data_IF_942696030290
#
_entry.id   IF_942696030290
#
_cell.length_a   1.000
_cell.length_b   1.000
_cell.length_c   1.000
_cell.angle_alpha   90.00
_cell.angle_beta   90.00
_cell.angle_gamma   90.00
#
_symmetry.space_group_name_H-M   'P 1'
#
loop_
_entity.id
_entity.type
_entity.pdbx_description
1 polymer ?
#
# COMPACT_ATOMS: atom_id res chain seq x y z
N UNK A 1 -8.51 12.65 -26.63
CA UNK A 1 -8.84 13.21 -25.61
C UNK A 1 -7.47 12.58 -24.80
N UNK A 2 -6.85 13.59 -24.69
CA UNK A 2 -5.93 13.24 -23.70
C UNK A 2 -6.24 12.67 -22.17
N UNK A 3 -6.09 11.78 -21.51
CA UNK A 3 -6.58 11.93 -20.22
C UNK A 3 -5.72 12.30 -19.16
N UNK A 4 -5.58 13.54 -18.75
CA UNK A 4 -5.11 14.50 -18.62
C UNK A 4 -4.80 13.63 -16.74
N UNK A 5 -4.27 12.84 -16.91
CA UNK A 5 -3.71 11.52 -14.97
C UNK A 5 -2.69 12.42 -14.48
N UNK A 6 -3.25 12.54 -13.20
CA UNK A 6 -1.76 13.30 -12.74
C UNK A 6 -0.80 12.29 -12.09
N UNK A 7 0.04 11.82 -12.44
CA UNK A 7 0.75 11.35 -12.31
C UNK A 7 1.92 11.71 -10.77
N UNK A 8 1.55 10.62 -9.97
CA UNK A 8 1.85 11.37 -8.21
C UNK A 8 3.40 10.87 -8.29
N UNK A 9 3.77 9.54 -9.11
CA UNK A 9 4.96 9.14 -8.39
C UNK A 9 5.54 8.34 -9.69
N UNK A 10 7.10 8.32 -9.76
CA UNK A 10 7.83 8.01 -10.89
C UNK A 10 9.22 7.38 -9.76
N UNK A 11 10.14 7.02 -11.01
CA UNK A 11 10.88 6.20 -11.15
C UNK A 11 12.50 7.27 -10.58
N UNK A 12 13.08 7.32 -10.06
CA UNK A 12 14.45 7.85 -9.88
C UNK A 12 15.47 6.80 -10.02
N UNK A 13 15.92 6.97 -11.42
CA UNK A 13 16.88 6.41 -11.95
C UNK A 13 18.60 6.42 -11.25
N UNK A 14 18.51 7.32 -11.02
CA UNK A 14 20.03 7.54 -10.03
C UNK A 14 20.15 7.36 -8.86
N UNK A 15 18.63 7.23 -7.82
CA UNK A 15 18.58 6.61 -6.43
C UNK A 15 17.96 5.22 -6.47
N UNK A 16 17.84 5.17 -8.02
CA UNK A 16 17.17 3.36 -7.91
C UNK A 16 15.79 2.75 -7.68
N UNK A 17 15.35 3.84 -7.48
CA UNK A 17 13.57 3.96 -6.63
C UNK A 17 12.66 4.94 -6.99
N UNK A 18 11.13 4.33 -6.63
CA UNK A 18 10.21 4.62 -6.84
C UNK A 18 10.17 6.19 -5.68
N UNK A 19 10.00 7.10 -6.29
CA UNK A 19 9.56 8.80 -5.59
C UNK A 19 8.51 8.93 -5.58
N UNK A 20 8.01 9.66 -4.81
CA UNK A 20 6.98 10.95 -4.53
C UNK A 20 6.75 11.82 -4.83
N UNK A 21 5.93 12.91 -6.16
CA UNK A 21 6.07 14.21 -6.25
C UNK A 21 6.60 15.13 -4.87
N UNK A 22 6.66 14.96 -4.54
CA UNK A 22 6.66 15.62 -3.14
C UNK A 22 8.37 15.55 -3.00
N UNK A 23 8.37 14.22 -2.61
CA UNK A 23 10.12 13.95 -2.54
C UNK A 23 10.99 14.43 -3.51
N UNK A 24 10.15 14.80 -4.77
CA UNK A 24 11.03 14.83 -6.48
C UNK A 24 11.21 16.18 -6.20
N UNK A 25 12.50 16.38 -6.98
CA UNK A 25 13.69 17.70 -7.18
C UNK A 25 12.94 18.34 -8.26
N UNK A 26 12.65 19.83 -8.08
CA UNK A 26 12.68 20.06 -9.78
C UNK A 26 13.69 20.13 -10.56
N UNK A 27 12.99 20.48 -11.89
CA UNK A 27 14.56 20.00 -12.92
C UNK A 27 14.92 18.65 -13.26
N UNK A 28 15.05 17.81 -12.13
CA UNK A 28 15.82 16.52 -12.55
C UNK A 28 14.47 15.92 -13.30
N UNK A 29 15.35 15.19 -14.53
CA UNK A 29 14.40 14.48 -14.84
C UNK A 29 14.14 12.67 -14.35
N UNK A 30 13.09 12.25 -14.29
CA UNK A 30 12.51 10.82 -13.90
C UNK A 30 11.77 10.19 -14.89
N UNK A 31 11.39 8.86 -14.14
CA UNK A 31 11.20 8.05 -15.33
C UNK A 31 9.78 7.49 -15.62
N UNK A 32 8.77 7.35 -16.22
CA UNK A 32 7.23 7.03 -16.13
C UNK A 32 7.54 5.39 -15.29
N UNK A 33 6.68 5.00 -14.57
CA UNK A 33 6.68 3.56 -13.46
C UNK A 33 6.02 2.68 -14.99
N UNK A 34 5.22 3.03 -16.07
CA UNK A 34 3.99 2.31 -17.01
C UNK A 34 5.02 2.70 -18.32
N UNK A 35 4.98 3.65 -19.16
CA UNK A 35 5.81 3.40 -20.44
C UNK A 35 7.56 3.61 -20.44
N UNK A 36 7.80 3.83 -19.12
CA UNK A 36 9.35 4.24 -18.90
C UNK A 36 10.00 5.69 -19.82
N UNK A 37 8.99 6.37 -20.29
CA UNK A 37 8.70 7.44 -20.84
C UNK A 37 9.97 8.83 -19.23
N UNK A 38 10.20 10.01 -20.11
CA UNK A 38 11.02 10.62 -19.44
C UNK A 38 9.56 11.61 -18.72
N UNK A 39 10.18 12.02 -17.38
CA UNK A 39 9.38 12.80 -16.72
C UNK A 39 9.73 13.77 -15.81
N UNK A 40 8.77 15.08 -15.80
CA UNK A 40 9.29 16.02 -14.94
C UNK A 40 8.28 16.29 -14.15
N UNK A 41 8.76 16.76 -12.68
CA UNK A 41 8.06 17.26 -11.93
C UNK A 41 7.43 19.20 -12.42
N UNK A 42 6.23 18.81 -12.17
CA UNK A 42 5.69 20.22 -12.18
C UNK A 42 5.00 21.03 -10.95
N UNK A 43 5.00 22.17 -10.48
CA UNK A 43 5.17 22.86 -9.34
C UNK A 43 4.50 24.23 -9.97
N UNK A 44 3.53 24.31 -8.95
CA UNK A 44 2.27 25.02 -9.23
C UNK A 44 1.73 25.89 -8.19
N UNK A 45 1.66 27.26 -7.64
CA UNK A 45 0.63 27.92 -6.95
C UNK A 45 -0.62 27.48 -6.84
N UNK A 46 -1.04 27.32 -8.09
CA UNK A 46 -2.26 27.22 -7.98
C UNK A 46 -3.11 25.55 -8.41
N UNK A 47 -2.32 24.41 -8.73
CA UNK A 47 -2.06 23.15 -9.52
C UNK A 47 -1.76 22.44 -8.50
N UNK A 48 -1.91 21.26 -7.87
CA UNK A 48 -1.53 20.43 -7.17
C UNK A 48 -0.29 20.11 -7.98
N UNK A 49 1.22 19.41 -7.50
CA UNK A 49 2.17 19.14 -7.95
C UNK A 49 1.95 17.83 -8.76
N UNK A 50 2.83 17.52 -9.52
CA UNK A 50 2.10 16.39 -10.71
C UNK A 50 3.39 15.98 -11.25
N UNK A 51 3.76 14.80 -11.74
CA UNK A 51 5.02 14.66 -13.00
C UNK A 51 4.32 14.57 -14.39
N UNK A 52 4.21 14.91 -15.73
CA UNK A 52 4.25 15.35 -16.97
C UNK A 52 5.48 15.02 -17.72
N UNK A 53 4.72 14.04 -18.94
CA UNK A 53 5.74 13.25 -19.84
C UNK A 53 6.76 14.65 -20.50
N UNK A 54 7.71 14.76 -20.63
CA UNK A 54 8.27 15.30 -21.51
C UNK A 54 7.62 15.01 -22.76
N UNK A 55 8.03 15.90 -24.11
CA UNK A 55 7.67 15.59 -25.42
C UNK A 55 7.91 14.06 -25.98
N UNK A 56 6.99 13.15 -26.60
CA UNK A 56 7.11 12.25 -27.50
C UNK A 56 6.47 10.65 -26.60
N UNK A 57 5.83 11.09 -25.60
CA UNK A 57 4.98 9.90 -25.19
C UNK A 57 3.40 10.22 -25.43
N UNK A 58 3.22 10.00 -26.58
CA UNK A 58 1.36 10.15 -26.86
C UNK A 58 0.66 8.83 -26.84
N UNK A 59 1.81 7.59 -25.94
CA UNK A 59 0.93 6.01 -25.62
C UNK A 59 0.96 5.77 -24.50
N UNK A 60 1.21 6.54 -23.43
CA UNK A 60 1.12 6.27 -21.82
C UNK A 60 -0.04 6.21 -21.72
N UNK A 61 -0.89 5.30 -21.52
CA UNK A 61 -2.02 5.29 -21.03
C UNK A 61 -2.24 4.98 -19.11
N UNK A 62 -1.55 5.85 -18.59
CA UNK A 62 -1.86 5.34 -17.06
C UNK A 62 -3.10 5.98 -16.48
N UNK A 63 -3.85 4.78 -15.98
CA UNK A 63 -5.39 4.98 -15.21
C UNK A 63 -4.92 5.36 -14.31
N UNK A 64 -6.22 5.97 -13.49
CA UNK A 64 -6.38 6.92 -12.30
C UNK A 64 -6.17 5.20 -11.54
N UNK A 65 -6.30 4.45 -11.67
CA UNK A 65 -6.44 3.10 -11.02
C UNK A 65 -5.06 2.40 -10.64
N UNK A 66 -3.88 2.59 -11.89
CA UNK A 66 -2.91 2.11 -11.97
C UNK A 66 -1.87 3.03 -11.06
N UNK A 67 -2.39 4.44 -11.03
CA UNK A 67 -1.85 5.60 -10.83
C UNK A 67 -2.12 5.40 -8.85
N UNK A 68 -3.19 4.55 -8.63
CA UNK A 68 -3.89 5.29 -7.39
C UNK A 68 -3.11 3.91 -6.20
N UNK A 69 -2.74 2.55 -7.07
CA UNK A 69 -2.62 1.72 -6.48
C UNK A 69 -1.27 1.64 -6.48
N UNK A 70 -0.42 2.24 -7.48
CA UNK A 70 1.19 2.57 -7.53
C UNK A 70 1.58 3.52 -6.37
N UNK A 71 1.14 4.37 -6.52
CA UNK A 71 0.69 5.11 -5.27
C UNK A 71 0.90 5.02 -3.94
N UNK A 72 -0.45 4.19 -3.49
CA UNK A 72 -0.41 3.66 -2.08
C UNK A 72 0.32 2.66 -1.82
N UNK A 73 0.71 1.74 -3.00
CA UNK A 73 1.86 0.97 -2.67
C UNK A 73 3.07 1.44 -1.97
N UNK A 74 3.89 2.38 -2.95
CA UNK A 74 5.20 3.19 -2.23
C UNK A 74 3.99 3.82 -1.26
N UNK A 75 3.79 4.73 -0.73
CA UNK A 75 3.25 5.48 0.69
C UNK A 75 3.15 4.61 1.87
N UNK A 76 2.52 3.29 1.59
CA UNK A 76 2.39 2.26 2.67
C UNK A 76 3.86 1.85 2.86
N UNK A 77 4.89 1.19 1.90
CA UNK A 77 6.02 0.95 2.11
C UNK A 77 6.36 2.11 2.67
N UNK A 78 7.04 3.53 2.39
CA UNK A 78 7.30 4.12 2.77
C UNK A 78 7.04 4.58 4.27
N UNK A 79 5.90 4.81 4.95
CA UNK A 79 5.10 4.45 5.89
C UNK A 79 6.20 3.29 6.84
N UNK A 80 5.66 2.28 6.25
CA UNK A 80 6.58 1.17 6.92
C UNK A 80 7.82 1.04 7.51
N UNK A 81 8.62 1.68 6.42
CA UNK A 81 10.41 1.83 6.70
C UNK A 81 10.35 3.00 7.29
N UNK A 82 9.95 3.99 7.25
CA UNK A 82 10.31 5.49 8.15
C UNK A 82 9.42 5.05 9.85
N UNK A 83 8.82 3.71 9.54
CA UNK A 83 8.49 3.27 11.58
C UNK A 83 7.43 4.93 11.69
N UNK A 84 6.50 5.16 10.45
CA UNK A 84 5.05 5.94 10.56
C UNK A 84 4.06 4.95 10.42
N UNK A 85 3.21 5.55 11.29
CA UNK A 85 2.00 4.90 11.66
C UNK A 85 0.99 5.04 10.12
N UNK A 86 0.78 3.89 9.48
CA UNK A 86 -0.68 4.61 8.20
C UNK A 86 -1.72 4.36 8.73
N UNK A 87 -2.37 5.11 7.86
CA UNK A 87 -3.92 5.07 8.44
C UNK A 87 -4.92 3.73 7.70
N UNK A 88 -4.71 3.29 8.86
CA UNK A 88 -5.93 1.41 8.49
C UNK A 88 -6.80 1.53 9.37
N UNK A 89 -7.73 1.41 8.61
CA UNK A 89 -9.30 1.51 9.72
C UNK A 89 -9.68 -0.41 9.25
N UNK A 90 -9.88 -0.63 9.97
CA UNK A 90 -10.86 -2.09 9.83
C UNK A 90 -12.26 -1.80 10.17
N UNK A 91 -12.95 -2.54 9.30
CA UNK A 91 -14.80 -2.94 9.26
C UNK A 91 -15.05 -3.67 10.38
N UNK A 92 -15.96 -3.48 10.79
CA UNK A 92 -16.41 -4.61 12.37
C UNK A 92 -17.00 -5.59 11.33
N UNK A 93 -17.29 -5.65 10.48
CA UNK A 93 -18.70 -6.73 9.86
C UNK A 93 -17.30 -7.74 9.52
N UNK A 94 -15.93 -7.53 9.54
CA UNK A 94 -14.86 -8.65 8.77
C UNK A 94 -14.28 -9.62 10.06
N UNK A 95 -14.33 -8.88 11.01
CA UNK A 95 -13.96 -9.22 12.08
C UNK A 95 -14.48 -10.77 12.41
N UNK A 96 -13.49 -11.69 12.71
CA UNK A 96 -13.60 -13.23 12.88
C UNK A 96 -14.84 -13.83 14.34
N UNK A 97 -13.84 -12.93 15.04
CA UNK A 97 -14.55 -12.90 16.47
C UNK A 97 -15.97 -12.25 16.67
N UNK A 98 -17.32 -13.17 16.53
CA UNK A 98 -18.34 -12.95 16.67
C UNK A 98 -18.50 -12.08 17.91
N UNK A 99 -18.22 -12.31 19.24
CA UNK A 99 -18.43 -11.38 20.58
C UNK A 99 -18.37 -10.22 20.28
N UNK A 100 -16.73 -9.98 20.05
CA UNK A 100 -16.53 -8.33 19.68
C UNK A 100 -17.25 -8.01 18.76
N UNK A 101 -17.25 -8.25 17.52
CA UNK A 101 -18.15 -8.01 16.45
C UNK A 101 -19.28 -7.51 17.23
N UNK A 102 -20.27 -8.43 17.98
CA UNK A 102 -21.46 -7.97 18.42
C UNK A 102 -21.66 -6.87 19.41
N UNK A 103 -20.23 -6.82 20.38
CA UNK A 103 -20.12 -5.46 21.38
C UNK A 103 -19.62 -4.41 20.66
N UNK A 104 -18.79 -4.09 19.55
CA UNK A 104 -18.94 -3.22 18.98
C UNK A 104 -20.02 -2.86 18.03
N UNK A 105 -20.68 -3.73 17.87
CA UNK A 105 -21.84 -3.41 16.77
C UNK A 105 -22.71 -2.82 17.98
N UNK A 106 -23.15 -2.89 19.17
CA UNK A 106 -23.96 -2.64 20.19
C UNK A 106 -23.81 -1.19 20.49
N UNK A 107 -22.22 -0.58 20.32
CA UNK A 107 -21.63 0.28 20.95
C UNK A 107 -21.81 1.27 19.29
N UNK A 108 -22.52 0.84 18.44
CA UNK A 108 -22.48 1.64 17.12
C UNK A 108 -20.91 2.34 16.45
N UNK A 109 -20.15 1.33 16.68
CA UNK A 109 -18.88 1.35 16.18
C UNK A 109 -18.89 0.41 15.20
N UNK A 110 -18.66 0.78 13.94
CA UNK A 110 -18.68 -0.21 12.60
C UNK A 110 -17.37 0.05 11.97
N UNK A 111 -16.37 0.75 12.24
CA UNK A 111 -14.85 1.22 11.83
C UNK A 111 -14.09 1.39 13.17
N UNK A 112 -12.87 0.99 13.18
CA UNK A 112 -12.14 1.35 14.00
C UNK A 112 -10.68 1.27 13.41
N UNK A 113 -9.85 2.65 13.86
CA UNK A 113 -8.45 2.20 13.74
C UNK A 113 -7.13 1.45 14.29
N UNK A 114 -6.59 0.71 13.38
CA UNK A 114 -5.82 0.00 13.95
C UNK A 114 -3.89 0.06 13.30
N UNK A 115 -3.40 0.14 14.27
CA UNK A 115 -1.84 0.53 13.81
C UNK A 115 -1.36 -0.19 13.31
N UNK A 116 -0.37 -0.47 11.94
CA UNK A 116 0.58 -1.28 11.49
C UNK A 116 1.54 -2.30 13.22
N UNK A 117 1.82 -1.62 13.72
CA UNK A 117 2.54 -2.49 15.22
C UNK A 117 1.68 -3.65 15.49
N UNK A 118 0.24 -3.31 15.68
CA UNK A 118 -0.98 -4.10 16.17
C UNK A 118 -1.00 -5.38 15.24
N UNK A 119 -0.84 -4.96 13.96
CA UNK A 119 -0.87 -6.00 13.15
C UNK A 119 -0.25 -7.03 12.53
N UNK A 120 0.92 -6.23 12.89
CA UNK A 120 1.99 -7.46 12.77
C UNK A 120 2.68 -7.61 14.25
N UNK A 121 2.27 -7.50 15.41
CA UNK A 121 2.64 -7.64 16.85
C UNK A 121 3.79 -7.12 17.59
N UNK A 122 4.03 -6.01 17.18
CA UNK A 122 5.22 -5.25 17.43
C UNK A 122 6.60 -5.74 17.10
N UNK A 123 6.82 -6.44 16.02
CA UNK A 123 7.65 -6.82 15.28
C UNK A 123 8.69 -5.78 14.66
N UNK A 124 10.01 -5.58 14.15
CA UNK A 124 10.49 -4.99 13.62
C UNK A 124 10.87 -5.26 12.15
N UNK A 125 10.47 -4.38 11.53
CA UNK A 125 10.37 -4.79 9.92
C UNK A 125 11.37 -4.26 8.89
N UNK A 126 11.86 -4.73 7.63
CA UNK A 126 12.41 -4.03 6.55
C UNK A 126 11.20 -4.58 5.51
N UNK A 127 10.51 -3.48 5.02
CA UNK A 127 9.63 -3.63 3.52
C UNK A 127 10.09 -3.46 2.40
N UNK A 128 10.01 -4.60 1.72
CA UNK A 128 10.76 -4.37 0.62
C UNK A 128 9.17 -4.62 -1.04
N UNK A 129 8.84 -3.59 -2.09
CA UNK A 129 7.97 -3.84 -2.91
C UNK A 129 7.61 -4.46 -3.63
N UNK A 130 7.29 -5.24 -4.66
CA UNK A 130 6.72 -5.86 -5.54
C UNK A 130 7.92 -7.29 -6.03
N UNK A 131 8.09 -7.71 -4.37
CA UNK A 131 8.89 -9.14 -4.32
C UNK A 131 8.57 -10.41 -4.38
N UNK A 132 9.20 -11.21 -4.73
CA UNK A 132 8.68 -12.67 -4.72
C UNK A 132 8.37 -13.46 -3.38
N UNK A 133 7.57 -13.68 -3.31
CA UNK A 133 6.95 -14.48 -1.87
C UNK A 133 7.82 -15.85 -1.90
N UNK A 134 8.59 -16.19 -0.69
CA UNK A 134 9.39 -17.17 -0.88
C UNK A 134 8.71 -18.58 -1.15
N UNK A 135 9.43 -19.69 -1.44
CA UNK A 135 8.88 -20.96 -2.38
C UNK A 135 7.60 -20.64 -2.96
N UNK A 136 7.47 -19.54 -3.61
CA UNK A 136 5.99 -19.39 -4.06
C UNK A 136 6.35 -18.81 -5.71
N UNK A 137 5.74 -19.03 -6.56
CA UNK A 137 5.17 -17.99 -7.83
C UNK A 137 4.47 -16.38 -7.34
N UNK A 138 4.36 -16.54 -6.57
CA UNK A 138 3.65 -15.15 -6.61
C UNK A 138 4.57 -14.12 -6.11
N UNK A 139 3.79 -12.78 -6.38
CA UNK A 139 4.40 -11.54 -6.06
C UNK A 139 3.52 -10.85 -4.90
N UNK A 140 4.06 -10.22 -3.73
CA UNK A 140 3.48 -9.37 -3.01
C UNK A 140 3.50 -8.18 -3.19
N UNK A 141 2.73 -7.05 -3.02
CA UNK A 141 2.70 -5.43 -3.15
C UNK A 141 3.74 -4.63 -2.65
N UNK A 142 3.63 -5.21 -0.88
CA UNK A 142 4.60 -4.98 0.07
C UNK A 142 4.90 -6.30 0.88
N UNK A 143 5.98 -6.55 1.14
CA UNK A 143 6.60 -7.57 2.13
C UNK A 143 7.41 -6.95 3.52
N UNK A 144 6.66 -7.20 4.31
CA UNK A 144 7.17 -6.80 5.61
C UNK A 144 8.04 -8.20 6.23
N UNK A 145 9.14 -8.04 6.53
CA UNK A 145 10.07 -8.79 7.16
C UNK A 145 10.76 -9.24 8.15
N UNK A 146 10.65 -9.73 9.21
CA UNK A 146 11.69 -10.01 10.57
C UNK A 146 13.31 -9.50 9.90
N UNK A 147 13.33 -8.57 11.27
CA UNK A 147 14.81 -8.22 10.72
C UNK A 147 15.87 -9.59 11.61
N UNK A 148 16.02 -10.02 12.01
CA UNK A 148 16.40 -11.26 13.01
C UNK A 148 16.60 -12.25 11.59
N UNK A 149 15.49 -13.11 11.12
CA UNK A 149 15.20 -14.50 10.71
C UNK A 149 15.23 -14.18 9.11
N UNK A 150 14.73 -12.82 8.80
CA UNK A 150 14.12 -12.50 7.57
C UNK A 150 13.25 -13.16 6.94
N UNK A 151 12.07 -13.78 7.98
CA UNK A 151 11.04 -14.59 7.53
C UNK A 151 9.92 -13.54 7.27
N UNK A 152 8.96 -14.15 6.35
CA UNK A 152 8.09 -13.08 6.06
C UNK A 152 7.21 -12.75 7.20
N UNK A 153 7.18 -11.62 7.35
CA UNK A 153 6.11 -10.94 8.98
C UNK A 153 5.00 -10.66 8.57
N UNK A 154 4.45 -9.74 6.87
CA UNK A 154 3.35 -9.50 6.77
C UNK A 154 3.46 -9.53 5.44
N UNK A 155 2.29 -9.95 4.88
CA UNK A 155 1.46 -9.63 3.07
C UNK A 155 1.12 -8.78 2.93
N UNK A 156 1.18 -7.30 2.57
CA UNK A 156 0.29 -6.38 1.97
C UNK A 156 0.16 -6.25 0.85
N UNK A 157 -0.91 -6.09 0.14
CA UNK A 157 -2.07 -6.60 -0.79
C UNK A 157 -2.40 -5.23 -0.90
N UNK A 158 -2.68 -4.33 -2.02
CA UNK A 158 -3.53 -3.08 -2.07
C UNK A 158 -4.43 -3.77 -3.30
N UNK A 159 -5.51 -3.99 -2.86
CA UNK A 159 -6.79 -3.81 -3.96
C UNK A 159 -7.24 -2.23 -4.59
N UNK A 160 -7.23 -2.27 -5.69
CA UNK A 160 -8.02 -1.29 -6.09
C UNK A 160 -9.78 -1.62 -6.59
N UNK A 161 -9.14 -2.29 -7.86
CA UNK A 161 -10.52 -2.76 -8.39
C UNK A 161 -10.33 -4.85 -8.29
N UNK A 162 -9.48 -5.31 -8.30
CA UNK A 162 -8.94 -6.57 -8.17
C UNK A 162 -8.75 -7.08 -7.27
N UNK A 163 -9.31 -7.98 -6.40
CA UNK A 163 -8.75 -9.14 -5.13
C UNK A 163 -7.79 -9.91 -5.14
N UNK A 164 -7.12 -10.18 -4.18
CA UNK A 164 -6.34 -11.64 -4.15
C UNK A 164 -6.73 -12.49 -5.12
N UNK A 165 -5.65 -12.93 -5.76
CA UNK A 165 -6.18 -14.24 -6.74
C UNK A 165 -6.38 -15.32 -6.17
N UNK A 166 -7.60 -16.12 -6.02
CA UNK A 166 -8.02 -17.02 -5.45
C UNK A 166 -6.86 -18.21 -4.86
N UNK A 167 -6.06 -18.68 -6.10
CA UNK A 167 -4.77 -19.28 -5.76
C UNK A 167 -3.52 -18.57 -4.81
N UNK A 168 -3.41 -17.76 -5.39
CA UNK A 168 -2.27 -16.80 -4.02
C UNK A 168 -3.26 -16.69 -3.01
N UNK A 169 -4.28 -16.26 -2.50
CA UNK A 169 -4.95 -16.65 -1.17
C UNK A 169 -5.07 -17.79 -0.36
N UNK A 170 -5.29 -18.58 -1.50
CA UNK A 170 -5.58 -20.15 -1.19
C UNK A 170 -3.35 -20.88 -0.29
N UNK A 171 -2.96 -20.58 -1.43
CA UNK A 171 -1.48 -20.78 -1.52
C UNK A 171 -0.66 -20.21 0.38
N UNK A 172 -1.49 -18.69 0.48
CA UNK A 172 -0.92 -17.77 1.57
C UNK A 172 -1.84 -18.69 2.86
N UNK A 173 -2.98 -19.23 2.73
CA UNK A 173 -3.62 -19.82 4.08
C UNK A 173 -3.09 -21.21 4.38
N UNK A 174 -2.64 -22.25 3.49
CA UNK A 174 -1.82 -23.19 3.53
C UNK A 174 -0.24 -23.06 4.35
N UNK A 175 0.47 -22.26 3.72
CA UNK A 175 1.56 -21.80 4.30
C UNK A 175 1.96 -20.98 5.70
N UNK A 176 0.48 -20.78 6.28
CA UNK A 176 0.55 -19.70 7.24
C UNK A 176 1.12 -18.45 7.16
N UNK A 177 0.92 -17.96 5.88
CA UNK A 177 1.87 -16.36 5.99
C UNK A 177 1.04 -15.31 6.37
N UNK A 178 1.02 -14.43 7.01
CA UNK A 178 0.37 -13.30 7.49
C UNK A 178 -0.01 -12.77 5.96
N UNK A 179 -0.93 -12.37 5.94
CA UNK A 179 -1.64 -11.33 4.57
C UNK A 179 -2.88 -10.56 5.21
N UNK A 180 -3.17 -9.09 4.60
CA UNK A 180 -3.71 -8.35 4.82
C UNK A 180 -3.69 -7.67 3.04
N UNK A 181 -5.47 -7.46 3.70
CA UNK A 181 -5.70 -6.65 1.83
C UNK A 181 -6.21 -5.58 2.36
N UNK A 182 -5.79 -4.43 1.45
CA UNK A 182 -5.93 -3.14 1.41
C UNK A 182 -6.73 -2.36 0.38
N UNK A 183 -7.88 -1.75 0.84
CA UNK A 183 -8.36 -0.66 -0.16
C UNK A 183 -7.59 0.79 0.08
N UNK A 184 -6.82 1.21 -0.91
CA UNK A 184 -6.75 3.04 -0.97
C UNK A 184 -7.64 3.04 -0.88
N UNK A 185 -7.82 4.66 -0.16
CA UNK A 185 -8.55 6.04 -0.70
C UNK A 185 -7.28 7.29 -0.54
N UNK A 186 -7.35 8.04 -1.24
CA UNK A 186 -6.63 9.09 -1.02
C UNK A 186 -7.02 10.21 0.22
N UNK A 187 -6.15 10.39 0.97
CA UNK A 187 -6.81 11.56 2.14
C UNK A 187 -6.20 12.84 2.04
N UNK A 188 -5.12 13.21 2.49
CA UNK A 188 -4.60 14.29 1.73
C UNK A 188 -2.80 14.61 1.08
N UNK A 189 -2.82 15.62 0.14
CA UNK A 189 -1.64 15.51 -0.58
C UNK A 189 -0.85 14.35 -1.15
N UNK A 190 -0.92 13.23 -1.17
CA UNK A 190 -0.48 12.34 -1.80
C UNK A 190 -0.44 11.25 -0.39
N UNK A 191 -0.60 11.17 0.12
CA UNK A 191 -1.11 10.45 1.66
C UNK A 191 -2.66 9.79 1.68
N UNK A 192 -2.55 8.52 2.23
CA UNK A 192 -3.32 7.31 1.88
C UNK A 192 -3.65 7.29 3.22
N UNK A 193 -5.26 6.54 2.73
CA UNK A 193 -5.62 6.00 4.46
C UNK A 193 -6.62 4.14 3.37
N UNK A 194 -6.34 3.37 4.62
CA UNK A 194 -6.67 2.07 4.04
C UNK A 194 -7.65 1.72 4.82
N UNK A 195 -8.83 0.58 3.98
CA UNK A 195 -9.81 -0.08 4.64
C UNK A 195 -9.25 -1.77 4.40
N UNK A 196 -9.43 -2.16 5.54
CA UNK A 196 -9.10 -3.51 5.63
C UNK A 196 -10.56 -3.88 4.74
N UNK A 197 -9.92 -5.25 3.78
CA UNK A 197 -11.19 -6.04 3.12
C UNK A 197 -10.89 -7.00 3.14
N UNK A 198 -10.04 -7.82 3.18
CA UNK A 198 -9.32 -9.34 3.75
C UNK A 198 -8.57 -9.66 4.48
N UNK A 199 -8.23 -10.59 5.65
CA UNK A 199 -6.85 -10.79 5.67
C UNK A 199 -6.76 -12.29 6.35
N UNK A 200 -5.85 -12.64 6.91
CA UNK A 200 -5.59 -14.29 6.99
C UNK A 200 -4.22 -14.82 7.81
N UNK A 201 -4.25 -15.27 8.29
CA UNK A 201 -3.33 -15.98 9.43
C UNK A 201 -2.13 -15.04 10.52
N UNK A 202 -3.39 -13.86 10.80
CA UNK A 202 -2.96 -12.61 11.56
C UNK A 202 -3.93 -13.01 12.58
N UNK A 203 -3.44 -12.81 13.73
CA UNK A 203 -3.93 -13.33 15.26
C UNK A 203 -4.02 -11.44 15.50
N UNK A 204 -5.01 -11.11 15.55
CA UNK A 204 -5.69 -9.47 15.86
C UNK A 204 -5.78 -10.16 17.23
N UNK A 205 -5.99 -9.36 18.16
CA UNK A 205 -6.19 -8.99 19.72
C UNK A 205 -5.77 -9.79 20.74
N UNK A 206 -4.72 -10.26 20.63
CA UNK A 206 -4.28 -11.37 21.28
C UNK A 206 -3.60 -10.65 22.96
N UNK A 207 -3.40 -9.53 22.30
CA UNK A 207 -2.87 -8.47 23.64
C UNK A 207 -3.86 -7.19 24.07
N UNK A 208 -5.01 -7.21 23.37
CA UNK A 208 -5.97 -5.94 23.57
C UNK A 208 -6.30 -6.61 25.12
N UNK A 209 -6.14 -6.32 26.21
CA UNK A 209 -6.97 -5.96 27.03
C UNK A 209 -7.71 -4.61 27.21
N UNK A 210 -9.07 -4.62 26.93
CA UNK A 210 -9.92 -3.66 26.81
C UNK A 210 -9.89 -2.82 28.38
N UNK A 211 -9.42 -1.94 28.78
CA UNK A 211 -9.84 -1.45 30.19
C UNK A 211 -11.18 -0.49 29.48
#
# INVERSE_FOLDING_TARGET
MSNNVKISYAYDKERDRQISVHKAEKHKNYECLECHGELRKRCGTIRREHFYHLSGCEKCNISEETNLHNGSKLYLKECLEDGKDPIIFFNTDILPDIKLRLILNKAKIKQFRISADDLMNGLMKVSKDEDKIDGSNFIGDVISRNVDDKSIAMIWEIKVTHEIEPEKRQWLEQNKIPYIELKPSEYEFDEFKYEVVSFGNIELFKKTTFH
#
